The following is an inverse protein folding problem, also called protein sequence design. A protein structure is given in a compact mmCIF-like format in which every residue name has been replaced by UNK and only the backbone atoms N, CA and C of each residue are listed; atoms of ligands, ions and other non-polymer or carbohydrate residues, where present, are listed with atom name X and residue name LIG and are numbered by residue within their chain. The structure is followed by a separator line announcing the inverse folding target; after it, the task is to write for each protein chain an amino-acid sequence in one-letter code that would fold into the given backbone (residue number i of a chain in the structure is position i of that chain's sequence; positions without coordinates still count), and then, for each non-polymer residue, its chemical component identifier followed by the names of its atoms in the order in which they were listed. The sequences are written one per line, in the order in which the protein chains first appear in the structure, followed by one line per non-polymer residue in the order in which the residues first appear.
data_IF_895629318119
#
_entry.id   IF_895629318119
#
_cell.length_a   1.000
_cell.length_b   1.000
_cell.length_c   1.000
_cell.angle_alpha   90.00
_cell.angle_beta   90.00
_cell.angle_gamma   90.00
#
_symmetry.space_group_name_H-M   'P 1'
#
loop_
_entity.id
_entity.type
_entity.pdbx_description
1 polymer ?
#
# COMPACT_ATOMS: atom_id res chain seq x y z
N UNK A 1 -22.97 21.83 -2.60
CA UNK A 1 -21.91 21.19 -2.85
C UNK A 1 -20.39 21.65 -1.67
N UNK A 2 -20.67 21.31 -0.38
CA UNK A 2 -20.22 21.54 0.77
C UNK A 2 -20.07 20.44 1.48
N UNK A 3 -21.06 19.22 1.25
CA UNK A 3 -20.89 18.26 1.71
C UNK A 3 -19.77 17.54 2.05
N UNK A 4 -19.06 17.33 0.55
CA UNK A 4 -17.92 15.95 0.27
C UNK A 4 -16.98 16.02 0.79
N UNK A 5 -16.13 17.40 1.22
CA UNK A 5 -15.16 17.92 1.51
C UNK A 5 -14.89 17.97 3.28
N UNK A 6 -15.88 17.49 4.12
CA UNK A 6 -15.81 17.28 5.19
C UNK A 6 -16.18 16.02 5.77
N UNK A 7 -14.92 15.74 6.53
CA UNK A 7 -14.65 14.52 7.07
C UNK A 7 -14.65 14.29 8.53
N UNK A 8 -15.98 13.50 8.98
CA UNK A 8 -15.72 13.37 10.34
C UNK A 8 -15.49 12.19 11.42
N UNK A 9 -14.27 12.12 11.79
CA UNK A 9 -13.44 11.57 12.57
C UNK A 9 -13.63 10.96 13.98
N UNK A 10 -13.94 9.85 14.43
CA UNK A 10 -14.27 9.89 16.20
C UNK A 10 -13.05 8.56 16.45
N UNK A 11 -12.26 9.10 17.67
CA UNK A 11 -11.46 8.23 18.03
C UNK A 11 -12.03 8.64 19.27
N UNK A 12 -12.33 6.85 20.00
CA UNK A 12 -12.66 7.00 21.53
C UNK A 12 -11.31 6.88 22.57
N UNK A 13 -11.51 7.44 23.57
CA UNK A 13 -10.44 7.41 24.41
C UNK A 13 -10.39 9.19 25.37
N UNK A 14 -10.50 10.13 24.47
CA UNK A 14 -10.43 11.44 25.03
C UNK A 14 -12.00 12.36 25.52
N UNK A 15 -11.81 13.43 25.60
CA UNK A 15 -13.08 14.47 26.21
C UNK A 15 -13.76 14.85 24.90
N UNK A 16 -14.96 14.91 24.78
CA UNK A 16 -15.86 15.68 23.82
C UNK A 16 -15.42 17.31 23.19
N UNK A 17 -14.48 17.44 24.80
CA UNK A 17 -13.81 18.94 24.43
C UNK A 17 -12.75 19.15 23.97
N UNK A 18 -11.78 17.77 23.38
CA UNK A 18 -10.80 17.66 22.59
C UNK A 18 -10.83 17.43 21.15
N UNK A 19 -11.82 18.18 20.32
CA UNK A 19 -12.32 18.13 19.08
C UNK A 19 -11.59 19.36 18.46
N UNK A 20 -10.59 18.80 17.56
CA UNK A 20 -10.16 19.75 16.57
C UNK A 20 -10.39 19.96 15.37
N UNK A 21 -10.59 20.76 14.34
CA UNK A 21 -10.36 20.33 13.09
C UNK A 21 -9.51 20.66 12.61
N UNK A 22 -8.92 19.84 11.23
CA UNK A 22 -7.93 19.86 11.07
C UNK A 22 -8.08 19.98 9.30
N UNK A 23 -7.15 20.73 8.54
CA UNK A 23 -7.23 21.51 7.72
C UNK A 23 -6.76 20.50 6.47
N UNK A 24 -7.56 19.38 6.26
CA UNK A 24 -6.92 18.43 5.33
C UNK A 24 -7.41 17.22 5.19
N UNK A 25 -7.64 16.21 4.66
CA UNK A 25 -7.84 14.72 5.16
C UNK A 25 -6.83 14.11 5.97
N UNK A 26 -7.42 12.89 6.61
CA UNK A 26 -7.39 11.93 7.70
C UNK A 26 -7.81 10.60 6.68
N UNK A 27 -6.55 9.74 7.06
CA UNK A 27 -6.37 8.26 6.55
C UNK A 27 -6.11 7.51 7.97
N UNK A 28 -6.84 6.93 8.43
CA UNK A 28 -6.61 5.54 9.51
C UNK A 28 -5.97 4.43 8.59
N UNK A 29 -4.77 5.04 8.34
CA UNK A 29 -3.70 3.52 7.95
C UNK A 29 -2.35 4.17 8.43
N UNK A 30 -1.96 2.58 8.87
CA UNK A 30 -0.88 2.27 9.46
C UNK A 30 0.53 2.11 8.38
N UNK A 31 1.77 2.30 8.16
CA UNK A 31 2.77 2.23 7.63
C UNK A 31 2.86 0.34 7.25
N UNK A 32 3.15 -0.23 6.71
CA UNK A 32 3.03 -2.11 6.35
C UNK A 32 3.89 -2.58 7.21
N UNK A 33 5.41 -1.61 7.35
CA UNK A 33 6.37 -2.01 7.64
C UNK A 33 7.13 -1.43 8.73
N UNK A 34 7.51 -1.82 9.72
CA UNK A 34 7.88 -0.26 11.45
C UNK A 34 9.36 0.22 10.71
N UNK A 35 10.31 -0.36 9.58
CA UNK A 35 11.17 0.57 9.32
C UNK A 35 10.61 1.30 8.65
N UNK A 36 9.44 1.97 7.95
CA UNK A 36 8.75 2.73 7.22
C UNK A 36 9.33 4.05 7.75
N UNK A 37 9.48 5.35 7.14
CA UNK A 37 8.91 6.57 7.97
C UNK A 37 7.93 6.87 8.35
N UNK A 38 7.65 7.72 9.68
CA UNK A 38 6.42 7.95 10.16
C UNK A 38 6.06 9.52 9.34
N UNK A 39 6.76 10.33 9.13
CA UNK A 39 6.31 12.07 8.86
C UNK A 39 7.52 11.99 7.27
N UNK A 40 6.61 12.15 6.39
CA UNK A 40 6.81 12.85 5.05
C UNK A 40 6.98 14.61 5.19
N UNK A 41 7.60 15.03 4.82
CA UNK A 41 7.10 16.78 4.15
C UNK A 41 7.54 16.89 2.71
N UNK A 42 6.53 17.44 2.26
CA UNK A 42 6.76 17.87 0.62
C UNK A 42 6.75 16.47 0.28
N UNK A 43 5.76 16.42 0.36
CA UNK A 43 5.91 14.44 0.19
C UNK A 43 4.68 14.17 -1.05
N UNK A 44 5.25 13.67 -2.21
CA UNK A 44 4.34 13.29 -3.45
C UNK A 44 3.70 12.27 -3.16
N UNK A 45 2.22 11.95 -2.85
CA UNK A 45 0.95 10.99 -2.52
C UNK A 45 0.93 10.39 -3.89
N UNK A 46 1.03 8.96 -4.28
CA UNK A 46 -0.05 8.17 -4.94
C UNK A 46 -0.73 7.47 -4.25
N UNK A 47 -1.71 7.77 -4.77
CA UNK A 47 -2.95 6.52 -5.03
C UNK A 47 -3.19 5.52 -5.82
N UNK A 48 -3.69 3.94 -5.31
CA UNK A 48 -3.79 3.00 -5.81
C UNK A 48 -4.86 1.98 -5.80
N UNK A 49 -5.23 1.86 -6.51
CA UNK A 49 -6.97 1.32 -6.30
C UNK A 49 -6.51 -0.24 -6.83
N UNK A 50 -5.38 -0.78 -6.93
CA UNK A 50 -4.11 -2.10 -7.32
C UNK A 50 -3.75 -2.40 -5.79
N UNK A 51 -3.64 -3.75 -5.61
CA UNK A 51 -2.54 -4.24 -4.84
C UNK A 51 -1.15 -4.32 -5.65
N UNK A 52 -0.34 -4.41 -4.25
CA UNK A 52 1.11 -4.12 -4.60
C UNK A 52 1.58 -6.13 -4.39
N UNK A 53 0.82 -6.85 -4.74
CA UNK A 53 1.33 -8.03 -4.78
C UNK A 53 1.73 -8.92 -5.89
N UNK A 54 2.26 -9.47 -5.75
CA UNK A 54 2.54 -11.13 -6.48
C UNK A 54 0.85 -11.54 -7.19
N UNK A 55 0.50 -11.05 -8.41
CA UNK A 55 -0.49 -11.65 -8.62
C UNK A 55 -0.18 -13.72 -8.57
N UNK A 56 -1.51 -13.86 -7.50
CA UNK A 56 -1.39 -15.33 -7.35
C UNK A 56 -1.95 -15.60 -9.50
N UNK A 57 -1.28 -15.90 -10.07
CA UNK A 57 -2.20 -16.37 -11.53
C UNK A 57 -3.33 -17.11 -10.79
N UNK A 58 -4.68 -17.56 -11.31
CA UNK A 58 -5.40 -18.14 -11.19
C UNK A 58 -5.58 -19.24 -12.48
N UNK A 59 -3.83 -19.42 -12.70
CA UNK A 59 -3.27 -20.67 -13.39
C UNK A 59 -3.69 -22.25 -12.49
N UNK A 60 -5.25 -22.49 -12.75
CA UNK A 60 -5.37 -23.83 -12.44
C UNK A 60 -4.67 -24.94 -13.40
N UNK A 61 -3.48 -24.62 -13.10
CA UNK A 61 -2.07 -25.70 -13.24
C UNK A 61 -1.97 -25.97 -12.21
N UNK A 62 -2.61 -27.38 -12.22
CA UNK A 62 -1.12 -28.45 -11.18
C UNK A 62 -0.02 -28.18 -11.58
N UNK A 63 1.24 -27.27 -11.57
CA UNK A 63 2.21 -27.19 -11.63
C UNK A 63 2.74 -28.51 -10.28
N UNK A 64 2.77 -29.51 -10.82
CA UNK A 64 3.62 -30.31 -10.03
C UNK A 64 5.16 -30.38 -9.88
N UNK A 65 5.32 -29.05 -8.97
CA UNK A 65 6.92 -28.87 -8.82
C UNK A 65 7.53 -29.75 -8.49
N UNK A 66 8.12 -30.78 -9.28
CA UNK A 66 8.60 -32.14 -8.81
C UNK A 66 9.69 -32.11 -8.21
N UNK A 67 10.81 -30.84 -8.64
CA UNK A 67 11.93 -30.18 -8.69
C UNK A 67 12.32 -29.08 -7.90
N UNK A 68 13.08 -28.67 -7.22
CA UNK A 68 13.57 -27.80 -5.83
C UNK A 68 13.81 -26.71 -6.57
N UNK A 69 14.61 -26.64 -8.29
CA UNK A 69 15.18 -25.64 -8.99
C UNK A 69 14.32 -24.69 -9.66
N UNK A 70 12.90 -25.47 -9.84
CA UNK A 70 11.93 -24.77 -10.89
C UNK A 70 11.28 -24.00 -9.91
N UNK A 71 10.80 -24.41 -8.74
CA UNK A 71 10.36 -23.27 -7.34
C UNK A 71 11.26 -22.42 -7.35
N UNK A 72 12.53 -22.35 -6.82
CA UNK A 72 13.42 -21.35 -6.98
C UNK A 72 13.28 -20.62 -8.32
N UNK A 73 13.21 -20.28 -9.32
CA UNK A 73 13.22 -19.68 -10.23
C UNK A 73 12.06 -19.19 -10.78
N UNK A 74 10.97 -19.70 -9.58
CA UNK A 74 9.67 -19.41 -10.11
C UNK A 74 9.52 -18.16 -9.22
N UNK A 75 9.79 -18.38 -7.72
CA UNK A 75 9.99 -17.38 -6.27
C UNK A 75 10.65 -16.17 -6.97
N UNK A 76 12.05 -16.43 -7.56
CA UNK A 76 12.97 -15.12 -8.31
C UNK A 76 12.56 -14.21 -9.37
N UNK A 77 11.09 -15.11 -10.22
CA UNK A 77 10.57 -14.71 -11.26
C UNK A 77 9.66 -13.39 -10.65
N UNK A 78 9.44 -14.06 -9.33
CA UNK A 78 7.62 -12.75 -8.60
C UNK A 78 8.71 -12.26 -7.72
N UNK A 79 9.41 -12.19 -7.00
CA UNK A 79 10.42 -10.88 -6.85
C UNK A 79 10.71 -9.93 -7.68
N UNK A 80 11.17 -10.57 -9.23
CA UNK A 80 11.64 -9.43 -10.08
C UNK A 80 10.33 -8.89 -10.59
N UNK A 81 9.39 -9.21 -10.83
CA UNK A 81 8.01 -8.60 -11.07
C UNK A 81 7.53 -7.44 -10.03
N UNK A 82 7.53 -7.65 -8.73
CA UNK A 82 7.47 -7.12 -7.88
C UNK A 82 8.43 -5.67 -7.52
N UNK A 83 9.72 -6.47 -8.02
CA UNK A 83 10.37 -5.22 -7.57
C UNK A 83 10.26 -4.06 -9.21
N UNK A 84 10.25 -4.76 -10.15
CA UNK A 84 9.68 -3.98 -11.32
C UNK A 84 8.40 -2.58 -11.37
N UNK A 85 7.37 -3.08 -10.19
CA UNK A 85 6.22 -2.76 -10.05
C UNK A 85 6.84 -1.67 -9.49
N UNK A 86 7.21 -2.06 -8.08
CA UNK A 86 8.08 -0.97 -7.53
C UNK A 86 8.86 -0.26 -8.11
N UNK A 87 9.70 -0.33 -8.65
CA UNK A 87 10.83 0.69 -9.68
C UNK A 87 9.92 1.43 -10.43
N UNK A 88 8.79 1.42 -10.90
CA UNK A 88 8.37 2.19 -12.07
C UNK A 88 7.49 3.14 -11.02
N UNK A 89 7.14 2.89 -9.74
CA UNK A 89 6.42 3.55 -8.54
C UNK A 89 7.52 4.68 -7.94
N UNK A 90 8.61 3.85 -8.33
CA UNK A 90 9.57 5.01 -7.43
C UNK A 90 10.31 5.97 -8.97
N UNK A 91 10.37 5.53 -9.61
CA UNK A 91 10.73 6.63 -11.05
C UNK A 91 9.76 7.73 -11.20
N UNK A 92 8.21 7.53 -11.30
CA UNK A 92 7.47 8.45 -10.84
C UNK A 92 7.37 9.91 -9.88
N UNK A 93 8.24 9.26 -9.29
CA UNK A 93 8.60 10.65 -7.48
C UNK A 93 7.55 10.34 -6.80
N UNK A 94 6.38 9.12 -6.62
CA UNK A 94 6.10 8.89 -4.80
C UNK A 94 6.76 8.82 -4.37
N UNK A 95 6.55 9.40 -3.01
CA UNK A 95 7.15 9.67 -1.59
C UNK A 95 6.49 8.78 -0.80
N UNK A 96 5.28 8.78 -1.11
CA UNK A 96 3.94 8.14 0.17
C UNK A 96 3.08 7.02 -1.08
N UNK A 97 2.79 5.93 -0.82
CA UNK A 97 1.78 5.45 -1.69
C UNK A 97 0.75 4.82 -1.02
N UNK A 98 -0.77 5.07 -0.85
CA UNK A 98 -1.50 4.42 -0.59
C UNK A 98 -2.14 3.38 -1.22
N UNK A 99 -2.29 2.26 -0.60
CA UNK A 99 -3.08 1.04 -1.74
C UNK A 99 -4.57 0.98 -0.90
N UNK A 100 -5.62 0.95 -1.91
CA UNK A 100 -6.47 0.58 -1.30
C UNK A 100 -6.80 -1.25 -1.24
N UNK A 101 -5.58 -2.28 -1.58
CA UNK A 101 -5.33 -3.21 -1.45
C UNK A 101 -4.19 -3.87 -0.73
N UNK A 102 -3.76 -4.90 -0.91
CA UNK A 102 -3.06 -5.64 -0.12
C UNK A 102 -1.43 -5.11 -0.26
N UNK A 103 -0.27 -5.13 0.00
CA UNK A 103 1.13 -4.77 -0.39
C UNK A 103 1.52 -6.04 0.51
N UNK A 104 2.63 -6.54 -0.74
CA UNK A 104 3.51 -7.64 0.29
C UNK A 104 5.00 -7.04 -0.12
#
# INVERSE_FOLDING_TARGET
CIRDSLNIETQTGRSAGESDLLEGGIVDKDPVHDNMPRSATDADILLLDEAIEVEETDVDTEVSVTDPDQLQKFLDREEKQLREKVDAIADLGADVVFCQKGID
#
